data_IF_741969372753
#
_entry.id   IF_741969372753
#
_cell.length_a   1.000
_cell.length_b   1.000
_cell.length_c   1.000
_cell.angle_alpha   90.00
_cell.angle_beta   90.00
_cell.angle_gamma   90.00
#
_symmetry.space_group_name_H-M   'P 1'
#
loop_
_entity.id
_entity.type
_entity.pdbx_description
1 polymer ?
#
# COMPACT_ATOMS: atom_id res chain seq x y z
N UNK A 1 11.24 -2.60 -31.47
CA UNK A 1 9.95 -3.75 -30.41
C UNK A 1 10.68 -4.63 -29.46
N UNK A 2 11.07 -4.46 -28.49
CA UNK A 2 11.31 -4.95 -27.20
C UNK A 2 10.66 -5.76 -26.81
N UNK A 3 10.73 -7.61 -27.57
CA UNK A 3 9.68 -8.78 -26.85
C UNK A 3 10.28 -8.74 -25.56
N UNK A 4 9.31 -8.34 -24.22
CA UNK A 4 9.42 -8.94 -23.03
C UNK A 4 8.39 -10.32 -22.58
N UNK A 5 9.20 -11.44 -23.29
CA UNK A 5 8.71 -12.73 -22.68
C UNK A 5 8.74 -13.05 -21.61
N UNK A 6 7.64 -12.04 -20.64
CA UNK A 6 6.81 -12.38 -19.37
C UNK A 6 5.77 -13.75 -19.90
N UNK A 7 5.55 -14.36 -19.58
CA UNK A 7 4.66 -15.95 -19.41
C UNK A 7 3.55 -15.00 -19.91
N UNK A 8 2.46 -15.19 -20.60
CA UNK A 8 1.10 -14.90 -21.01
C UNK A 8 -0.01 -15.20 -20.02
N UNK A 9 0.71 -16.84 -19.37
CA UNK A 9 0.03 -17.13 -18.25
C UNK A 9 -0.04 -16.71 -16.86
N UNK A 10 0.85 -15.92 -16.04
CA UNK A 10 0.97 -15.42 -15.31
C UNK A 10 -0.58 -14.12 -15.04
N UNK A 11 -0.36 -13.42 -16.09
CA UNK A 11 -1.42 -12.41 -16.86
C UNK A 11 -2.96 -12.96 -17.35
N UNK A 12 -3.11 -14.19 -17.31
CA UNK A 12 -4.20 -15.01 -17.51
C UNK A 12 -4.91 -15.29 -16.53
N UNK A 13 -4.67 -15.41 -15.53
CA UNK A 13 -4.90 -16.01 -14.12
C UNK A 13 -5.97 -15.01 -13.31
N UNK A 14 -4.95 -13.97 -13.27
CA UNK A 14 -5.80 -12.67 -12.55
C UNK A 14 -6.83 -12.34 -13.62
N UNK A 15 -8.57 -12.36 -13.03
CA UNK A 15 -9.60 -11.88 -13.00
C UNK A 15 -9.45 -10.51 -13.19
N UNK A 16 -9.87 -9.01 -14.39
CA UNK A 16 -9.16 -8.08 -14.59
C UNK A 16 -9.91 -7.22 -13.61
N UNK A 17 -10.96 -7.57 -13.41
CA UNK A 17 -11.49 -6.80 -11.87
C UNK A 17 -10.73 -7.08 -10.19
N UNK A 18 -10.30 -7.58 -10.49
CA UNK A 18 -9.33 -7.65 -9.15
C UNK A 18 -8.01 -6.98 -9.44
N UNK A 19 -7.72 -6.73 -10.44
CA UNK A 19 -6.02 -6.33 -10.66
C UNK A 19 -5.87 -4.48 -10.53
N UNK A 20 -5.07 -4.29 -9.64
CA UNK A 20 -4.60 -3.14 -9.18
C UNK A 20 -4.79 -2.55 -11.21
N UNK A 21 -4.83 -0.71 -11.24
CA UNK A 21 -5.37 -0.25 -12.12
C UNK A 21 -4.67 1.03 -11.83
N UNK A 22 -4.52 2.34 -12.85
CA UNK A 22 -3.92 3.53 -12.58
C UNK A 22 -5.26 4.21 -11.48
N UNK A 23 -6.15 4.17 -11.01
CA UNK A 23 -7.50 4.29 -9.96
C UNK A 23 -6.71 4.54 -9.05
N UNK A 24 -6.07 2.96 -8.55
CA UNK A 24 -5.29 2.77 -6.90
C UNK A 24 -5.88 1.58 -6.47
N UNK A 25 -7.46 0.98 -7.02
CA UNK A 25 -8.66 0.63 -5.98
C UNK A 25 -8.06 -0.86 -6.16
N UNK A 26 -8.08 -1.76 -5.26
CA UNK A 26 -8.50 -3.09 -5.14
C UNK A 26 -9.46 -3.68 -5.02
N UNK A 27 -10.68 -4.18 -6.27
CA UNK A 27 -12.06 -4.39 -6.27
C UNK A 27 -11.79 -5.92 -5.81
N UNK A 28 -11.73 -6.43 -5.02
CA UNK A 28 -11.22 -8.16 -4.01
C UNK A 28 -12.53 -8.11 -3.03
N UNK A 29 -13.36 -8.52 -3.42
CA UNK A 29 -14.31 -9.22 -3.07
C UNK A 29 -13.83 -10.58 -1.22
N UNK A 30 -14.75 -10.64 -0.87
CA UNK A 30 -13.88 -11.09 0.87
C UNK A 30 -14.04 -12.49 0.04
N UNK A 31 -14.90 -13.18 -0.09
CA UNK A 31 -15.12 -14.77 -0.09
C UNK A 31 -13.68 -15.33 -2.06
N UNK A 32 -13.25 -14.36 -2.36
CA UNK A 32 -12.02 -14.11 -3.42
C UNK A 32 -10.91 -13.78 -2.73
N UNK A 33 -10.89 -13.34 -1.25
CA UNK A 33 -9.63 -13.64 -0.75
C UNK A 33 -8.54 -14.00 -0.54
N UNK A 34 -9.18 -15.66 -0.36
CA UNK A 34 -7.49 -17.02 -0.44
C UNK A 34 -7.37 -16.89 -2.17
N UNK A 35 -7.90 -17.08 -3.46
CA UNK A 35 -7.94 -17.12 -4.73
C UNK A 35 -6.66 -15.74 -4.66
N UNK A 36 -7.27 -14.16 -4.08
CA UNK A 36 -6.13 -13.26 -4.87
C UNK A 36 -4.95 -13.26 -4.53
N UNK A 37 -4.77 -14.06 -2.95
CA UNK A 37 -3.71 -14.01 -2.15
C UNK A 37 -2.67 -14.86 -2.30
N UNK A 38 -3.77 -16.26 -2.53
CA UNK A 38 -2.58 -17.57 -2.90
C UNK A 38 -2.27 -17.34 -4.51
N UNK A 39 -2.96 -16.39 -5.21
CA UNK A 39 -2.86 -16.61 -6.73
C UNK A 39 -2.30 -15.94 -7.05
N UNK A 40 -1.95 -15.78 -8.87
CA UNK A 40 -1.00 -14.77 -9.57
C UNK A 40 -1.49 -13.58 -9.82
N UNK A 41 -3.10 -12.93 -8.96
CA UNK A 41 -2.73 -11.69 -8.87
C UNK A 41 -2.76 -10.83 -7.72
N UNK A 42 -1.99 -11.73 -6.87
CA UNK A 42 -1.29 -11.21 -5.40
C UNK A 42 0.41 -10.75 -5.87
N UNK A 43 0.85 -12.19 -6.89
CA UNK A 43 2.25 -11.40 -7.80
C UNK A 43 2.27 -10.69 -8.63
N UNK A 44 1.31 -10.24 -9.62
CA UNK A 44 1.27 -9.59 -10.09
C UNK A 44 1.27 -7.79 -9.59
N UNK A 45 0.08 -7.67 -8.83
CA UNK A 45 0.16 -6.61 -7.82
C UNK A 45 1.57 -5.84 -7.17
N UNK A 46 2.13 -7.07 -6.74
CA UNK A 46 3.34 -6.59 -6.35
C UNK A 46 4.17 -6.58 -7.43
N UNK A 47 4.81 -7.25 -8.18
CA UNK A 47 5.50 -6.82 -9.82
C UNK A 47 5.09 -5.34 -10.31
N UNK A 48 3.66 -5.01 -9.99
CA UNK A 48 3.12 -3.57 -10.87
C UNK A 48 3.62 -2.48 -9.56
N UNK A 49 3.43 -2.36 -8.57
CA UNK A 49 4.00 -1.70 -7.38
C UNK A 49 5.53 -1.46 -7.48
N UNK A 50 6.40 -3.02 -7.55
CA UNK A 50 7.66 -2.66 -7.60
C UNK A 50 8.44 -1.67 -9.19
N UNK A 51 7.62 -2.07 -9.59
CA UNK A 51 8.49 -1.56 -11.07
C UNK A 51 7.87 0.09 -11.10
N UNK A 52 6.50 0.35 -10.72
CA UNK A 52 6.82 1.99 -10.85
C UNK A 52 7.05 2.30 -9.71
N UNK A 53 7.67 1.89 -8.55
CA UNK A 53 8.50 2.31 -7.38
C UNK A 53 9.95 2.58 -8.01
N UNK A 54 10.53 1.53 -8.77
CA UNK A 54 11.63 2.13 -9.23
C UNK A 54 11.47 3.22 -10.51
N UNK A 55 10.66 3.15 -10.74
CA UNK A 55 10.92 3.84 -12.55
C UNK A 55 10.29 5.42 -11.68
N UNK A 56 9.76 5.78 -11.09
CA UNK A 56 8.79 6.58 -10.95
C UNK A 56 8.99 7.46 -9.50
N UNK A 57 9.61 7.63 -8.90
CA UNK A 57 9.94 8.77 -7.55
C UNK A 57 8.42 9.56 -7.35
N UNK A 58 8.01 9.48 -6.05
CA UNK A 58 6.74 9.46 -5.32
C UNK A 58 5.86 9.56 -6.61
N UNK A 59 5.67 8.32 -6.93
CA UNK A 59 4.18 8.17 -7.49
C UNK A 59 2.88 8.05 -6.81
N UNK A 60 1.66 8.63 -7.32
CA UNK A 60 0.85 8.68 -6.44
C UNK A 60 -0.82 8.61 -7.17
N UNK A 61 -1.41 7.49 -7.06
CA UNK A 61 -2.63 6.61 -8.25
C UNK A 61 -3.36 7.69 -8.07
N UNK A 62 -4.49 7.71 -8.82
CA UNK A 62 -5.61 8.87 -8.86
C UNK A 62 -6.64 9.11 -7.85
N UNK A 63 -6.55 8.12 -6.74
CA UNK A 63 -6.98 7.88 -5.45
C UNK A 63 -6.40 8.53 -4.74
N UNK A 64 -5.18 9.04 -5.10
CA UNK A 64 -4.21 9.61 -4.08
C UNK A 64 -3.42 9.09 -2.93
N UNK A 65 -3.69 7.37 -3.40
CA UNK A 65 -3.09 6.42 -2.68
C UNK A 65 -1.74 6.17 -3.25
N UNK A 66 -0.57 6.23 -2.14
CA UNK A 66 0.83 6.01 -2.65
C UNK A 66 1.40 4.70 -2.93
N UNK A 67 2.12 4.24 -3.17
CA UNK A 67 2.51 2.39 -3.09
C UNK A 67 2.66 2.22 -2.00
N UNK A 68 3.26 2.56 -0.82
CA UNK A 68 2.89 2.33 0.18
C UNK A 68 1.88 2.12 0.89
N UNK A 69 0.83 2.97 1.01
CA UNK A 69 -0.52 2.79 1.16
C UNK A 69 -1.26 1.31 0.73
N UNK A 70 -1.29 1.16 -0.81
CA UNK A 70 -1.40 -0.33 -2.06
C UNK A 70 -1.02 -1.33 -0.77
N UNK A 71 0.76 -1.14 -1.02
CA UNK A 71 1.35 -2.46 -0.05
C UNK A 71 0.29 -2.62 1.22
N UNK A 72 0.78 -1.97 1.89
CA UNK A 72 0.03 -1.75 3.47
C UNK A 72 -1.63 -2.40 3.30
N UNK A 73 -2.33 -2.25 2.54
CA UNK A 73 -3.45 -2.76 2.08
C UNK A 73 -3.69 -4.03 1.64
N UNK A 74 -2.95 -4.63 0.61
CA UNK A 74 -2.47 -5.82 0.21
C UNK A 74 -2.14 -6.79 1.69
N UNK A 75 -1.22 -6.33 2.47
CA UNK A 75 -0.57 -6.86 3.18
C UNK A 75 -1.79 -6.99 4.71
N UNK A 76 -2.35 -6.24 4.65
CA UNK A 76 -3.50 -6.54 5.72
C UNK A 76 -4.74 -7.13 5.10
N UNK A 77 -5.40 -7.13 4.49
CA UNK A 77 -6.16 -8.01 3.57
C UNK A 77 -5.64 -9.39 3.35
N UNK A 78 -4.31 -9.56 2.93
CA UNK A 78 -3.74 -11.28 2.82
C UNK A 78 -3.48 -11.75 4.05
N UNK A 79 -3.56 -11.02 5.51
CA UNK A 79 -3.15 -11.13 6.55
C UNK A 79 -3.63 -12.07 7.38
N UNK A 80 -3.20 -13.07 8.58
CA UNK A 80 -4.31 -13.10 9.32
C UNK A 80 -5.26 -12.59 10.38
N UNK A 81 -4.81 -11.14 9.97
CA UNK A 81 -5.33 -10.58 11.57
C UNK A 81 -6.94 -10.09 10.89
N UNK A 82 -7.85 -9.56 11.40
CA UNK A 82 -9.13 -9.19 11.54
C UNK A 82 -9.73 -8.41 10.76
N UNK A 83 -9.12 -7.81 9.70
CA UNK A 83 -8.82 -6.89 8.58
C UNK A 83 -8.35 -7.82 7.17
N UNK A 84 -8.54 -9.47 7.30
CA UNK A 84 -8.37 -9.98 6.45
C UNK A 84 -9.88 -10.10 5.71
N UNK A 85 -9.21 -9.99 3.81
CA UNK A 85 -10.18 -9.65 2.99
C UNK A 85 -10.59 -8.21 3.22
N UNK A 86 -9.97 -7.22 3.64
CA UNK A 86 -10.30 -5.66 3.38
C UNK A 86 -9.56 -5.47 2.50
N UNK A 87 -9.96 -5.12 1.19
CA UNK A 87 -9.22 -4.03 0.17
C UNK A 87 -9.45 -2.89 -0.07
N UNK A 88 -10.05 -2.10 0.60
CA UNK A 88 -10.24 -1.00 0.78
C UNK A 88 -8.83 0.01 0.89
N UNK A 89 -8.14 0.29 -0.17
CA UNK A 89 -7.12 1.67 -0.10
C UNK A 89 -7.58 3.00 0.63
N UNK A 90 -9.14 3.42 0.47
CA UNK A 90 -9.12 4.68 1.26
C UNK A 90 -9.25 4.30 2.63
N UNK A 91 -9.92 3.58 3.54
CA UNK A 91 -10.17 3.05 4.42
C UNK A 91 -8.34 2.73 5.47
N UNK A 92 -7.57 1.93 4.49
CA UNK A 92 -6.36 1.83 5.23
C UNK A 92 -5.20 3.65 5.12
N UNK A 93 -5.84 4.36 4.28
CA UNK A 93 -4.96 5.75 4.04
C UNK A 93 -5.48 6.27 5.57
N UNK A 94 -6.89 5.97 5.35
CA UNK A 94 -7.14 6.89 6.73
C UNK A 94 -6.39 6.09 7.82
N UNK A 95 -6.60 5.23 8.52
CA UNK A 95 -6.07 4.81 9.50
C UNK A 95 -4.38 4.30 9.37
N UNK A 96 -3.82 4.71 8.37
CA UNK A 96 -2.43 5.17 8.32
C UNK A 96 -2.26 6.72 8.63
N UNK A 97 -3.06 7.43 8.28
CA UNK A 97 -2.90 8.91 8.69
C UNK A 97 -2.91 9.16 10.05
N UNK A 98 -4.01 8.82 10.53
CA UNK A 98 -4.48 8.62 11.57
C UNK A 98 -3.26 8.11 12.81
N UNK A 99 -2.69 7.10 12.31
CA UNK A 99 -1.71 6.49 13.58
C UNK A 99 -0.44 7.24 13.14
N UNK A 100 0.11 8.42 12.11
CA UNK A 100 1.08 9.32 11.83
C UNK A 100 0.98 10.45 12.30
N UNK A 101 -0.36 11.06 12.52
CA UNK A 101 -0.42 12.55 13.45
C UNK A 101 0.14 11.99 14.93
N UNK A 102 -0.46 11.39 15.27
CA UNK A 102 -0.02 11.64 17.14
C UNK A 102 1.38 10.99 17.36
N UNK A 103 1.78 10.08 15.99
CA UNK A 103 3.77 9.85 16.43
C UNK A 103 4.20 11.19 16.30
N UNK A 104 3.95 12.13 15.21
CA UNK A 104 4.56 12.99 14.77
C UNK A 104 4.05 14.23 15.60
N UNK A 105 3.49 14.36 16.33
CA UNK A 105 3.01 15.79 17.52
C UNK A 105 3.78 15.26 18.55
N UNK A 106 4.37 14.07 18.65
CA UNK A 106 4.82 13.71 20.14
C UNK A 106 6.57 13.51 20.05
N UNK A 107 7.03 13.51 18.39
CA UNK A 107 8.33 13.81 18.51
C UNK A 107 8.43 15.04 18.68
N UNK A 108 7.90 16.18 17.32
CA UNK A 108 7.71 17.58 17.94
C UNK A 108 7.63 18.14 19.20
N UNK A 109 7.27 17.74 19.82
CA UNK A 109 6.45 18.36 21.40
C UNK A 109 8.05 17.58 22.45
N UNK A 110 8.63 16.43 22.01
CA UNK A 110 9.83 15.90 22.62
C UNK A 110 10.99 16.78 22.35
N UNK A 111 11.30 17.25 20.91
CA UNK A 111 12.53 17.87 19.97
C UNK A 111 12.17 19.61 20.84
N UNK A 112 11.04 20.05 20.93
CA UNK A 112 10.97 21.57 21.28
C UNK A 112 11.10 21.19 22.60
N UNK A 113 11.00 20.61 23.75
CA UNK A 113 11.41 20.66 25.28
C UNK A 113 12.78 20.02 25.26
N UNK A 114 13.57 19.50 24.48
CA UNK A 114 14.73 19.23 24.17
C UNK A 114 15.76 20.51 24.23
N UNK A 115 15.39 21.63 23.10
CA UNK A 115 15.76 22.96 22.78
C UNK A 115 15.59 23.66 23.70
N UNK A 116 14.21 23.61 24.73
CA UNK A 116 13.55 24.94 25.50
C UNK A 116 14.58 24.59 27.26
N UNK A 117 14.97 22.92 27.31
CA UNK A 117 15.55 22.60 28.55
C UNK A 117 16.87 22.58 28.62
N UNK A 118 17.72 22.81 27.21
CA UNK A 118 18.83 23.02 27.67
C UNK A 118 19.34 24.68 27.39
N UNK A 119 18.23 25.40 26.62
CA UNK A 119 18.26 26.97 27.34
C UNK A 119 18.13 27.37 28.80
N UNK A 120 17.86 26.33 29.55
CA UNK A 120 17.77 26.79 30.85
C UNK A 120 19.03 25.91 31.72
N UNK A 121 19.85 25.73 30.85
CA UNK A 121 21.36 25.48 31.55
C UNK A 121 22.56 26.05 30.97
N UNK A 122 22.40 27.18 30.68
CA UNK A 122 23.46 28.44 30.70
C UNK A 122 22.79 29.82 31.04
#
# INVERSE_FOLDING_TARGET
MISIWANSQVYSSCEQSFRLNESGDLKVPKDKTDEFCNGACLTETHLVLNCVDHILANFVFYNKATIRDVRDTVQAGCGSGPERGNFNVEEHMAETSKARTPATYQILVGLVLMVLGNGLLF
#
